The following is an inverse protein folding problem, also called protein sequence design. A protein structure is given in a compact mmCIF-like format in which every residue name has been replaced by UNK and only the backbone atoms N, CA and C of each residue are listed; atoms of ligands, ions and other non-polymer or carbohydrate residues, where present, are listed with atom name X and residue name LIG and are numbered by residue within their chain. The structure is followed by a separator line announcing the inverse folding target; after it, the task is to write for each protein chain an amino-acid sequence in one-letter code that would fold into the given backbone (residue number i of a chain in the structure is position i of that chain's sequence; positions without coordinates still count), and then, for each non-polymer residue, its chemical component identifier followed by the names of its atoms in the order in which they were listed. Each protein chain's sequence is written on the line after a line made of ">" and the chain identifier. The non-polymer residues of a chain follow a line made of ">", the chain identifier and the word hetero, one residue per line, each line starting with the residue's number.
data_IF_348990828178
#
_entry.id   IF_348990828178
#
_cell.length_a   1.000
_cell.length_b   1.000
_cell.length_c   1.000
_cell.angle_alpha   90.00
_cell.angle_beta   90.00
_cell.angle_gamma   90.00
#
_symmetry.space_group_name_H-M   'P 1'
#
loop_
_entity.id
_entity.type
_entity.pdbx_description
1 polymer ?
#
# COMPACT_ATOMS: atom_id res chain seq x y z
N UNK A 1 26.84 -13.94 -7.00
CA UNK A 1 28.04 -13.94 -7.75
C UNK A 1 28.43 -15.78 -8.12
N UNK A 2 27.51 -16.69 -6.84
CA UNK A 2 27.72 -18.23 -7.05
C UNK A 2 26.28 -18.82 -7.23
N UNK A 3 25.38 -18.06 -7.90
CA UNK A 3 24.29 -18.34 -8.33
C UNK A 3 22.61 -18.53 -7.18
N UNK A 4 23.37 -18.62 -5.63
CA UNK A 4 22.85 -18.72 -4.25
C UNK A 4 21.83 -17.39 -4.39
N UNK A 5 20.47 -17.84 -3.79
CA UNK A 5 20.02 -16.74 -3.24
C UNK A 5 20.08 -16.66 -1.89
N UNK A 6 20.38 -15.58 -1.73
CA UNK A 6 20.31 -15.09 -0.38
C UNK A 6 19.66 -14.30 0.38
N UNK A 7 18.62 -13.37 -0.24
CA UNK A 7 17.06 -12.67 0.44
C UNK A 7 16.25 -13.23 -0.19
N UNK A 8 16.39 -14.18 -1.42
CA UNK A 8 14.65 -14.63 -2.30
C UNK A 8 14.41 -16.10 -1.65
N UNK A 9 13.01 -16.68 -2.51
CA UNK A 9 13.62 -17.93 -1.91
C UNK A 9 13.70 -18.59 -3.04
N UNK A 10 14.11 -20.22 -2.52
CA UNK A 10 14.76 -21.12 -3.60
C UNK A 10 13.30 -21.95 -4.22
N UNK A 11 11.92 -21.58 -3.65
CA UNK A 11 11.17 -21.59 -4.64
C UNK A 11 10.84 -20.92 -5.51
N UNK A 12 10.86 -20.96 -6.45
CA UNK A 12 10.42 -20.22 -7.80
C UNK A 12 9.00 -19.38 -7.81
N UNK A 13 8.30 -20.14 -7.75
CA UNK A 13 6.65 -19.68 -7.30
C UNK A 13 6.39 -18.66 -5.92
N UNK A 14 7.20 -18.70 -5.12
CA UNK A 14 7.28 -17.83 -4.06
C UNK A 14 8.40 -16.33 -4.02
N UNK A 15 9.41 -16.89 -4.93
CA UNK A 15 10.23 -15.95 -5.60
C UNK A 15 10.20 -14.79 -6.70
N UNK A 16 9.37 -15.65 -7.74
CA UNK A 16 9.45 -14.69 -8.74
C UNK A 16 7.79 -13.77 -8.66
N UNK A 17 8.50 -12.51 -8.95
CA UNK A 17 7.08 -11.53 -9.18
C UNK A 17 6.91 -11.19 -10.81
N UNK A 18 5.77 -11.87 -11.45
CA UNK A 18 5.77 -11.90 -12.68
C UNK A 18 5.63 -10.44 -12.88
N UNK A 19 4.46 -10.19 -12.58
CA UNK A 19 3.87 -8.57 -12.42
C UNK A 19 4.83 -7.26 -12.88
N UNK A 20 5.79 -7.63 -12.16
CA UNK A 20 6.79 -6.63 -12.01
C UNK A 20 7.99 -6.80 -12.48
N UNK A 21 7.86 -8.09 -12.89
CA UNK A 21 9.47 -8.56 -13.44
C UNK A 21 10.89 -8.14 -12.73
N UNK A 22 10.32 -8.68 -10.82
CA UNK A 22 10.87 -8.49 -9.91
C UNK A 22 11.20 -9.79 -8.76
N UNK A 23 11.87 -10.03 -8.13
CA UNK A 23 11.64 -10.81 -6.96
C UNK A 23 10.73 -10.79 -5.78
N UNK A 24 10.40 -11.26 -4.99
CA UNK A 24 9.92 -11.49 -3.75
C UNK A 24 11.28 -11.57 -2.78
N UNK A 25 11.13 -11.17 -1.41
CA UNK A 25 12.20 -11.45 -0.32
C UNK A 25 11.13 -12.37 0.21
N UNK A 26 12.61 -13.54 0.87
CA UNK A 26 11.62 -15.21 1.67
C UNK A 26 11.26 -14.32 2.93
N UNK A 27 10.28 -14.31 3.20
CA UNK A 27 10.08 -13.52 4.23
C UNK A 27 10.01 -14.57 5.56
N UNK A 28 10.01 -16.16 4.98
CA UNK A 28 10.41 -17.02 5.92
C UNK A 28 11.89 -17.10 6.62
N UNK A 29 13.00 -16.42 5.95
CA UNK A 29 14.03 -15.97 6.56
C UNK A 29 14.31 -15.06 8.01
N UNK A 30 15.11 -15.67 8.62
CA UNK A 30 15.39 -14.81 9.92
C UNK A 30 16.28 -14.20 9.60
N UNK A 31 17.15 -14.08 8.72
CA UNK A 31 18.08 -12.88 8.29
C UNK A 31 17.55 -11.72 7.29
N UNK A 32 16.54 -12.37 6.37
CA UNK A 32 15.55 -11.11 5.72
C UNK A 32 14.41 -10.45 7.16
N UNK A 33 14.21 -11.45 7.88
CA UNK A 33 13.40 -10.41 9.07
C UNK A 33 14.64 -9.17 10.15
N UNK A 34 15.90 -9.93 10.00
CA UNK A 34 16.87 -8.86 10.70
C UNK A 34 16.66 -7.77 9.96
N UNK A 35 17.05 -8.42 8.63
CA UNK A 35 17.84 -6.81 7.74
C UNK A 35 16.75 -5.85 7.65
N UNK A 36 15.31 -6.16 7.21
CA UNK A 36 14.29 -5.09 6.96
C UNK A 36 13.43 -4.63 8.54
N UNK A 37 13.90 -5.43 9.43
CA UNK A 37 13.45 -4.44 10.75
C UNK A 37 15.00 -3.44 11.10
N UNK A 38 15.77 -4.12 10.69
CA UNK A 38 17.07 -3.24 11.35
C UNK A 38 17.35 -2.01 10.32
N UNK A 39 16.91 -2.07 8.98
CA UNK A 39 17.06 -1.11 8.09
C UNK A 39 15.45 -0.01 8.33
N UNK A 40 14.36 -0.71 8.86
CA UNK A 40 13.36 0.52 9.38
C UNK A 40 13.85 1.38 10.27
N UNK A 41 14.35 0.55 11.54
CA UNK A 41 14.96 0.95 13.03
C UNK A 41 15.95 2.39 12.50
N UNK A 42 17.09 1.58 11.65
CA UNK A 42 18.34 2.63 11.00
C UNK A 42 18.01 4.46 10.60
N UNK A 43 16.51 4.02 9.92
CA UNK A 43 16.43 5.08 9.27
C UNK A 43 15.52 6.02 10.48
N UNK A 44 14.83 5.32 11.53
CA UNK A 44 14.36 6.13 12.39
C UNK A 44 15.56 6.78 13.65
N UNK A 45 16.37 6.12 13.62
CA UNK A 45 17.37 6.43 15.07
C UNK A 45 18.54 7.10 14.00
N UNK A 46 19.20 6.79 12.79
CA UNK A 46 19.74 7.64 12.84
C UNK A 46 19.61 8.98 11.79
N UNK A 47 18.47 8.74 11.12
CA UNK A 47 17.95 10.15 9.94
C UNK A 47 16.94 10.74 10.85
N UNK A 48 16.21 10.29 11.88
CA UNK A 48 14.96 10.83 12.56
C UNK A 48 14.25 11.36 11.97
N UNK A 49 13.60 10.14 11.49
CA UNK A 49 12.27 10.71 10.62
C UNK A 49 11.06 10.39 11.41
N UNK A 50 9.94 10.48 11.19
CA UNK A 50 8.93 10.41 11.46
C UNK A 50 8.06 9.09 11.38
N UNK A 51 7.94 8.41 10.56
CA UNK A 51 7.53 7.12 10.12
C UNK A 51 8.14 6.60 8.53
N UNK A 52 7.50 5.47 8.44
CA UNK A 52 7.55 5.05 7.22
C UNK A 52 5.99 4.53 6.26
N UNK A 53 6.40 4.72 5.40
CA UNK A 53 5.37 3.58 4.45
C UNK A 53 6.09 2.65 4.16
N UNK A 54 5.27 1.35 3.87
CA UNK A 54 5.60 0.15 3.11
C UNK A 54 4.71 0.32 2.21
N UNK A 55 5.42 0.01 1.16
CA UNK A 55 5.06 -0.03 -0.16
C UNK A 55 4.46 -1.23 -0.69
N UNK A 56 3.52 -1.46 -1.26
CA UNK A 56 2.62 -2.96 -2.03
C UNK A 56 2.37 -3.68 -0.78
N UNK A 57 1.61 -3.52 0.43
CA UNK A 57 1.80 -4.41 1.41
C UNK A 57 0.67 -5.87 0.82
N UNK A 58 -0.19 -5.16 -0.07
CA UNK A 58 -1.27 -6.30 -0.49
C UNK A 58 -0.58 -7.41 -1.51
N UNK A 59 0.48 -7.40 -2.13
CA UNK A 59 1.95 -8.18 -2.76
C UNK A 59 2.90 -9.16 -1.23
N UNK A 60 3.02 -8.79 -0.62
CA UNK A 60 3.52 -9.69 0.59
C UNK A 60 2.41 -10.67 1.21
N UNK A 61 1.01 -9.94 1.24
CA UNK A 61 0.26 -10.74 2.40
C UNK A 61 -0.75 -11.64 1.34
N UNK A 62 -0.64 -11.34 -0.20
CA UNK A 62 -0.89 -12.39 -1.04
C UNK A 62 -0.13 -13.11 -1.63
N UNK A 63 -0.14 -14.71 -1.37
CA UNK A 63 0.49 -15.32 -2.01
C UNK A 63 0.10 -15.43 -3.79
N UNK A 64 -0.86 -15.30 -4.42
CA UNK A 64 -1.53 -14.77 -5.47
C UNK A 64 -1.49 -13.40 -5.69
N UNK A 65 -1.18 -12.59 -5.56
CA UNK A 65 -1.31 -11.08 -5.92
C UNK A 65 -0.37 -11.28 -7.19
N UNK A 66 -1.47 -10.81 -7.87
CA UNK A 66 -0.68 -10.27 -9.50
C UNK A 66 0.05 -12.05 -10.02
N UNK A 67 -0.93 -13.20 -9.83
CA UNK A 67 -0.48 -13.74 -10.26
C UNK A 67 -1.52 -15.13 -10.76
N UNK A 68 -1.12 -15.69 -12.03
CA UNK A 68 -2.60 -16.71 -13.04
C UNK A 68 -2.13 -17.81 -12.05
N UNK A 69 -3.18 -19.03 -12.37
CA UNK A 69 -3.28 -20.05 -12.14
C UNK A 69 -1.62 -20.94 -12.07
N UNK A 70 -1.68 -21.62 -11.06
CA UNK A 70 -0.13 -22.22 -11.47
C UNK A 70 1.31 -21.74 -10.75
N UNK A 71 0.99 -20.39 -11.09
CA UNK A 71 2.44 -19.53 -10.12
C UNK A 71 2.85 -19.05 -9.14
N UNK A 72 1.48 -20.27 -8.05
CA UNK A 72 1.47 -19.80 -6.84
C UNK A 72 1.44 -21.10 -5.80
N UNK A 73 1.47 -21.15 -5.04
CA UNK A 73 1.11 -22.15 -4.28
C UNK A 73 0.39 -21.70 -2.94
N UNK A 74 -0.24 -22.21 -2.01
CA UNK A 74 -1.42 -21.85 -1.16
C UNK A 74 -0.18 -21.86 0.38
N UNK A 75 -0.64 -21.59 1.07
CA UNK A 75 -0.33 -21.84 2.60
C UNK A 75 -0.30 -23.09 3.07
N UNK A 76 0.17 -23.40 4.27
CA UNK A 76 0.05 -24.82 5.25
C UNK A 76 -0.98 -25.05 4.97
N UNK A 77 -2.65 -24.06 5.07
CA UNK A 77 -3.44 -24.57 5.74
C UNK A 77 -4.96 -24.67 3.95
N UNK A 78 -3.84 -23.77 2.98
CA UNK A 78 -4.28 -24.20 1.67
C UNK A 78 -5.25 -23.03 1.55
N UNK A 79 -4.85 -22.01 1.87
CA UNK A 79 -5.21 -20.69 1.87
C UNK A 79 -4.20 -19.27 1.13
N UNK A 80 -4.32 -18.37 0.36
CA UNK A 80 -3.80 -16.95 -0.07
C UNK A 80 -2.75 -16.76 0.80
N UNK A 81 -2.55 -16.63 1.74
CA UNK A 81 -2.20 -15.64 2.70
C UNK A 81 -0.68 -16.17 2.94
N UNK A 82 0.27 -15.23 2.67
CA UNK A 82 1.59 -15.28 3.43
C UNK A 82 1.63 -15.28 4.50
N UNK A 83 1.60 -16.09 5.67
CA UNK A 83 1.55 -16.34 6.41
C UNK A 83 3.40 -15.82 7.34
N UNK A 84 4.05 -15.73 6.63
CA UNK A 84 5.61 -15.54 6.73
C UNK A 84 5.35 -14.14 6.50
N UNK A 85 4.99 -13.48 5.96
CA UNK A 85 5.08 -12.03 5.53
C UNK A 85 3.78 -11.41 6.48
N UNK A 86 3.07 -12.04 7.42
CA UNK A 86 1.98 -11.21 8.18
C UNK A 86 2.44 -11.33 9.26
N UNK A 87 3.64 -12.63 9.74
CA UNK A 87 4.08 -12.73 11.02
C UNK A 87 5.69 -10.80 10.47
N UNK A 88 7.04 -11.41 9.51
CA UNK A 88 7.76 -10.17 9.33
C UNK A 88 7.05 -8.91 10.07
N UNK A 89 5.37 -8.61 9.45
CA UNK A 89 4.74 -6.92 9.25
C UNK A 89 4.24 -6.99 10.62
N UNK A 90 4.07 -7.83 11.64
CA UNK A 90 4.04 -7.47 12.85
C UNK A 90 5.25 -7.89 13.67
N UNK A 91 6.03 -8.47 13.51
CA UNK A 91 7.27 -8.32 14.64
C UNK A 91 8.01 -6.73 14.02
N UNK A 92 7.58 -6.37 12.92
CA UNK A 92 8.68 -4.89 12.52
C UNK A 92 8.02 -4.13 13.29
N UNK A 93 6.71 -3.73 13.38
CA UNK A 93 5.34 -2.88 13.71
C UNK A 93 6.21 -2.98 15.38
N UNK A 94 5.70 -4.15 16.11
CA UNK A 94 5.92 -4.06 17.77
C UNK A 94 7.73 -3.77 17.84
N UNK A 95 8.70 -4.10 16.82
CA UNK A 95 9.82 -3.29 17.18
C UNK A 95 9.95 -2.01 17.16
N UNK A 96 8.96 -1.29 16.11
CA UNK A 96 9.20 0.09 15.83
C UNK A 96 8.54 1.01 16.84
N UNK A 97 7.16 0.63 17.09
CA UNK A 97 6.77 1.19 17.97
C UNK A 97 7.71 0.58 19.81
N UNK A 98 8.15 -0.32 20.01
CA UNK A 98 9.09 -0.89 21.01
C UNK A 98 9.91 0.55 21.44
N UNK A 99 10.48 0.92 20.74
CA UNK A 99 11.89 1.81 20.58
C UNK A 99 11.27 3.22 19.84
N UNK A 100 10.06 3.72 19.51
CA UNK A 100 9.82 4.37 18.60
C UNK A 100 8.20 4.81 18.58
N UNK A 101 7.29 5.11 19.69
CA UNK A 101 6.19 5.00 20.04
C UNK A 101 5.72 5.73 19.22
N UNK A 102 6.33 6.92 18.85
CA UNK A 102 5.47 7.93 18.36
C UNK A 102 5.78 7.87 16.45
N UNK A 103 6.33 6.76 16.28
CA UNK A 103 6.43 6.88 14.61
C UNK A 103 5.14 6.29 13.98
N UNK A 104 4.72 6.96 12.69
CA UNK A 104 3.65 6.74 12.24
C UNK A 104 3.93 5.64 11.07
N UNK A 105 3.30 4.34 11.38
CA UNK A 105 3.56 3.40 10.35
C UNK A 105 2.22 3.30 9.39
N UNK A 106 2.61 3.18 8.09
CA UNK A 106 1.44 3.78 6.96
C UNK A 106 1.79 2.27 6.33
N UNK A 107 0.56 1.39 5.56
CA UNK A 107 0.72 0.36 4.65
C UNK A 107 0.23 1.19 3.30
N UNK A 108 0.70 1.22 2.23
CA UNK A 108 0.24 0.46 0.53
C UNK A 108 -0.32 -0.71 0.58
N UNK A 109 -1.77 -0.91 0.81
CA UNK A 109 -2.31 -2.06 1.02
C UNK A 109 -3.92 -1.52 0.06
N UNK A 110 -3.91 -1.92 -0.90
CA UNK A 110 -5.09 -1.69 -2.01
C UNK A 110 -6.43 -2.48 -2.23
N UNK A 111 -6.13 -3.39 -1.42
CA UNK A 111 -7.33 -4.63 -1.12
C UNK A 111 -8.01 -4.33 -0.28
N UNK A 112 -9.15 -5.00 0.49
CA UNK A 112 -9.73 -5.91 1.60
C UNK A 112 -9.46 -6.43 2.73
N UNK A 113 -7.87 -6.17 2.57
CA UNK A 113 -7.39 -7.31 3.34
C UNK A 113 -7.92 -7.05 4.98
N UNK A 114 -8.49 -7.63 5.80
CA UNK A 114 -9.16 -6.64 7.26
C UNK A 114 -7.70 -6.52 8.15
N UNK A 115 -7.91 -5.36 9.32
CA UNK A 115 -7.28 -5.46 10.53
C UNK A 115 -5.85 -5.12 10.15
N UNK A 116 -5.10 -4.32 8.70
CA UNK A 116 -4.58 -3.59 8.74
C UNK A 116 -4.18 -2.76 9.75
N UNK A 117 -4.47 -1.51 10.19
CA UNK A 117 -4.52 -0.64 11.40
C UNK A 117 -4.94 -0.79 12.99
N UNK A 118 -5.14 -2.29 12.76
CA UNK A 118 -5.22 -2.80 13.99
C UNK A 118 -4.35 -3.70 14.79
N UNK A 119 -4.17 -3.17 16.27
CA UNK A 119 -3.00 -3.58 17.15
C UNK A 119 -2.67 -5.08 16.66
N UNK A 120 -1.36 -5.95 16.96
CA UNK A 120 -0.90 -7.21 16.53
C UNK A 120 -2.06 -8.43 17.60
N UNK A 121 -1.95 -7.78 18.87
CA UNK A 121 -2.40 -8.11 20.07
C UNK A 121 -3.81 -8.69 19.80
N UNK A 122 -4.68 -7.67 18.80
CA UNK A 122 -6.12 -8.20 18.29
C UNK A 122 -6.23 -9.00 17.20
N UNK A 123 -5.23 -9.20 16.52
CA UNK A 123 -4.80 -10.20 15.44
C UNK A 123 -4.42 -9.12 14.11
N UNK A 124 -4.32 -7.76 14.08
CA UNK A 124 -4.09 -6.95 13.06
C UNK A 124 -2.56 -7.11 12.65
N UNK A 125 -1.89 -5.90 11.83
CA UNK A 125 -0.94 -5.99 11.43
C UNK A 125 0.34 -5.23 12.10
N UNK A 126 -0.63 -4.20 12.58
CA UNK A 126 -0.02 -3.31 13.82
C UNK A 126 0.32 -2.02 12.85
N UNK A 127 -0.21 -1.53 12.23
CA UNK A 127 -0.08 -0.36 11.46
C UNK A 127 -0.90 0.65 11.99
N UNK A 128 -0.70 2.00 11.92
CA UNK A 128 -1.19 2.99 12.57
C UNK A 128 -2.38 3.18 11.34
N UNK A 129 -1.99 3.53 10.26
CA UNK A 129 -2.25 4.13 8.62
C UNK A 129 -2.88 2.95 7.74
N UNK A 130 -3.78 2.95 7.06
CA UNK A 130 -3.50 2.65 5.42
C UNK A 130 -4.01 3.28 4.50
N UNK A 131 -3.59 3.26 3.84
CA UNK A 131 -3.65 4.50 2.31
C UNK A 131 -5.14 3.85 2.24
N UNK A 132 -5.79 4.67 1.74
CA UNK A 132 -6.83 4.68 0.55
C UNK A 132 -7.39 5.08 -0.98
N UNK A 133 -6.67 3.59 -1.08
CA UNK A 133 -6.60 3.87 -2.77
C UNK A 133 -7.83 3.68 -3.72
N UNK A 134 -8.56 3.51 -2.60
CA UNK A 134 -10.56 2.95 -3.32
C UNK A 134 -10.59 4.84 -3.94
N UNK A 135 -10.67 5.33 -2.26
CA UNK A 135 -11.06 6.79 -2.41
C UNK A 135 -9.86 7.38 -3.26
N UNK A 136 -8.98 7.52 -3.58
CA UNK A 136 -7.87 7.95 -4.72
C UNK A 136 -8.45 8.01 -6.08
N UNK A 137 -8.66 6.52 -6.40
CA UNK A 137 -9.02 6.49 -7.69
C UNK A 137 -10.00 6.85 -8.39
N UNK A 138 -11.41 6.73 -7.26
CA UNK A 138 -12.57 7.44 -7.41
C UNK A 138 -12.28 8.49 -7.42
N UNK A 139 -12.07 9.62 -6.94
CA UNK A 139 -11.53 11.13 -6.81
C UNK A 139 -10.86 11.34 -8.09
N UNK A 140 -10.08 10.63 -8.63
CA UNK A 140 -8.88 11.19 -9.45
C UNK A 140 -9.61 11.12 -10.81
N UNK A 141 -10.70 9.70 -11.02
CA UNK A 141 -11.60 9.37 -12.21
C UNK A 141 -13.35 10.56 -11.95
N UNK A 142 -13.62 10.56 -10.75
CA UNK A 142 -14.39 12.28 -10.53
C UNK A 142 -14.28 13.26 -11.44
N UNK A 143 -12.78 13.72 -10.65
CA UNK A 143 -12.55 14.78 -11.41
C UNK A 143 -11.66 14.87 -12.42
N UNK A 144 -11.64 14.35 -13.41
CA UNK A 144 -11.29 14.06 -14.57
C UNK A 144 -12.39 14.14 -15.94
N UNK A 145 -14.23 13.93 -15.19
CA UNK A 145 -14.87 14.21 -16.06
C UNK A 145 -15.16 15.65 -16.17
N UNK A 146 -15.71 15.62 -17.49
CA UNK A 146 -16.25 16.85 -17.66
C UNK A 146 -17.59 17.61 -16.69
N UNK A 147 -17.42 18.37 -16.08
CA UNK A 147 -18.19 19.12 -15.01
C UNK A 147 -19.72 18.75 -15.54
N UNK A 148 -20.22 18.44 -16.95
CA UNK A 148 -21.43 18.47 -16.97
C UNK A 148 -22.35 16.98 -16.85
N UNK A 149 -21.03 16.08 -16.44
CA UNK A 149 -21.42 14.50 -16.39
C UNK A 149 -21.22 14.58 -15.13
N UNK A 150 -20.55 15.38 -13.62
CA UNK A 150 -20.52 14.82 -12.86
C UNK A 150 -21.84 14.61 -11.52
N UNK A 151 -22.42 15.54 -11.72
CA UNK A 151 -24.02 14.86 -11.40
C UNK A 151 -24.89 13.15 -11.61
N UNK A 152 -24.14 12.31 -12.21
CA UNK A 152 -24.56 11.59 -12.52
C UNK A 152 -23.67 10.39 -12.27
N UNK A 153 -22.61 10.84 -11.29
CA UNK A 153 -21.37 10.10 -11.18
C UNK A 153 -20.90 10.25 -9.76
N UNK A 154 -22.00 11.51 -8.72
CA UNK A 154 -21.21 11.65 -7.46
C UNK A 154 -21.06 10.28 -6.17
N UNK A 155 -21.76 8.93 -6.53
CA UNK A 155 -21.14 7.60 -6.05
C UNK A 155 -19.52 7.58 -6.07
N UNK A 156 -19.24 8.06 -6.60
CA UNK A 156 -17.09 8.06 -6.53
C UNK A 156 -16.78 8.77 -5.75
N UNK A 157 -17.79 10.41 -5.31
CA UNK A 157 -16.98 11.08 -4.25
C UNK A 157 -17.54 10.25 -2.69
N UNK A 158 -18.72 9.42 -2.59
CA UNK A 158 -19.60 9.21 -1.29
C UNK A 158 -19.06 7.59 -1.13
N UNK A 159 -18.65 6.94 -2.03
CA UNK A 159 -18.71 5.42 -2.30
C UNK A 159 -17.39 5.23 -0.76
N UNK A 160 -16.61 5.59 -0.61
CA UNK A 160 -15.52 5.55 0.59
C UNK A 160 -16.12 5.52 1.58
N UNK A 161 -16.99 6.63 1.75
CA UNK A 161 -17.48 6.78 2.83
C UNK A 161 -18.40 5.78 3.69
N UNK A 162 -18.69 4.55 3.08
CA UNK A 162 -19.32 3.02 3.37
C UNK A 162 -18.11 1.96 4.13
N UNK A 163 -16.73 2.37 4.25
CA UNK A 163 -16.20 1.82 4.89
C UNK A 163 -14.63 2.78 5.32
N UNK A 164 -15.32 3.99 5.24
CA UNK A 164 -14.16 5.31 5.82
C UNK A 164 -14.02 4.72 7.51
N UNK A 165 -14.38 3.99 8.26
CA UNK A 165 -14.15 3.44 9.47
C UNK A 165 -13.64 2.18 9.97
N UNK A 166 -13.78 1.63 8.73
CA UNK A 166 -12.93 0.17 8.99
C UNK A 166 -11.82 0.16 8.90
N UNK A 167 -11.13 0.89 8.66
CA UNK A 167 -9.39 1.45 9.06
C UNK A 167 -9.35 2.60 9.18
N UNK A 168 -7.74 2.80 9.87
CA UNK A 168 -7.50 3.95 10.10
C UNK A 168 -6.91 4.84 8.76
N UNK A 169 -7.21 5.48 7.99
CA UNK A 169 -7.42 6.14 6.22
C UNK A 169 -6.68 7.20 6.28
N UNK A 170 -5.30 7.09 5.20
CA UNK A 170 -5.28 8.10 4.90
C UNK A 170 -5.65 8.48 3.65
N UNK A 171 -5.94 9.36 2.99
CA UNK A 171 -6.63 10.18 1.96
C UNK A 171 -5.35 10.59 0.51
N UNK A 172 -4.59 9.08 0.54
CA UNK A 172 -3.07 10.13 -0.34
C UNK A 172 -3.58 10.62 -1.78
N UNK A 173 -2.61 11.09 -2.47
CA UNK A 173 -2.50 11.42 -3.53
C UNK A 173 -1.43 10.74 -4.44
N UNK A 174 -1.03 9.14 -4.54
CA UNK A 174 0.37 8.73 -4.75
C UNK A 174 0.82 9.51 -5.99
N UNK A 175 2.22 9.55 -5.80
CA UNK A 175 3.38 9.85 -6.73
C UNK A 175 2.96 9.11 -7.84
N UNK A 176 2.73 7.97 -7.84
CA UNK A 176 2.46 7.02 -9.12
C UNK A 176 1.33 6.86 -9.75
N UNK A 177 0.18 8.26 -9.37
CA UNK A 177 -0.31 8.18 -10.48
C UNK A 177 -0.35 9.71 -11.48
N UNK A 178 0.43 10.78 -10.79
CA UNK A 178 1.71 12.02 -11.53
C UNK A 178 2.57 11.55 -12.51
N UNK A 179 3.30 10.10 -12.22
CA UNK A 179 4.27 10.13 -13.03
C UNK A 179 4.78 9.99 -14.44
N UNK A 180 5.45 9.61 -15.45
CA UNK A 180 5.32 9.63 -16.87
C UNK A 180 4.23 8.76 -17.16
N UNK A 181 3.88 9.66 -18.32
CA UNK A 181 2.65 8.49 -19.01
C UNK A 181 1.12 8.95 -18.25
N UNK A 182 1.24 9.56 -16.99
CA UNK A 182 -0.07 9.02 -16.36
C UNK A 182 -0.27 11.07 -16.21
N UNK A 183 -0.02 11.81 -16.78
CA UNK A 183 -0.46 13.61 -16.56
C UNK A 183 0.18 14.13 -14.96
N UNK A 184 -0.14 15.00 -14.83
CA UNK A 184 -0.12 16.25 -13.45
C UNK A 184 -1.68 15.77 -13.36
N UNK A 185 -1.68 16.49 -11.29
CA UNK A 185 -2.90 16.27 -11.37
C UNK A 185 -3.35 17.59 -11.78
N UNK A 186 -3.28 18.75 -12.40
CA UNK A 186 -3.62 19.49 -12.65
C UNK A 186 -4.21 19.49 -14.76
N UNK A 187 -3.05 18.68 -15.31
CA UNK A 187 -3.51 17.69 -16.78
C UNK A 187 -4.95 16.86 -16.55
N UNK A 188 -5.07 16.55 -15.65
CA UNK A 188 -6.27 15.41 -15.32
C UNK A 188 -7.20 16.18 -15.16
N UNK A 189 -7.14 17.50 -14.94
CA UNK A 189 -8.50 17.94 -15.15
C UNK A 189 -9.35 18.33 -16.00
N UNK A 190 -10.43 18.66 -16.63
CA UNK A 190 -10.78 18.75 -17.93
C UNK A 190 -10.74 20.37 -18.12
N UNK A 191 -10.78 21.14 -19.62
CA UNK A 191 -11.14 22.05 -19.87
C UNK A 191 -9.82 22.97 -20.16
N UNK A 192 -9.96 23.86 -20.44
CA UNK A 192 -8.74 25.18 -20.63
C UNK A 192 -8.02 25.14 -18.83
N UNK A 193 -7.34 26.29 -19.35
CA UNK A 193 -6.01 26.31 -18.03
C UNK A 193 -6.81 26.84 -16.82
N UNK A 194 -7.48 28.28 -17.31
CA UNK A 194 -8.15 28.15 -16.21
C UNK A 194 -9.44 27.51 -15.05
N UNK A 195 -10.01 26.65 -15.98
CA UNK A 195 -11.12 25.58 -15.96
C UNK A 195 -10.38 24.29 -14.83
N UNK A 196 -9.16 24.25 -15.41
CA UNK A 196 -8.02 23.15 -14.76
C UNK A 196 -7.48 23.69 -13.42
N UNK A 197 -7.49 24.61 -13.52
CA UNK A 197 -6.61 25.00 -11.99
C UNK A 197 -8.04 25.60 -11.17
N UNK A 198 -9.60 26.08 -11.59
CA UNK A 198 -10.42 25.67 -10.55
C UNK A 198 -11.22 24.50 -10.48
N UNK A 199 -10.84 23.53 -11.39
CA UNK A 199 -11.16 21.62 -10.85
C UNK A 199 -10.29 21.86 -9.79
N UNK A 200 -8.89 21.84 -9.86
CA UNK A 200 -8.17 21.38 -8.78
C UNK A 200 -8.32 22.39 -7.56
N UNK A 201 -8.11 23.66 -7.69
CA UNK A 201 -8.75 24.45 -6.38
C UNK A 201 -9.82 23.46 -5.83
N UNK A 202 -11.16 22.85 -6.10
CA UNK A 202 -12.04 22.77 -6.68
C UNK A 202 -11.69 21.39 -5.55
N UNK A 203 -11.10 20.38 -6.15
CA UNK A 203 -10.66 18.93 -5.49
C UNK A 203 -9.91 19.39 -4.47
N UNK A 204 -8.83 20.00 -4.09
CA UNK A 204 -8.29 20.06 -2.96
C UNK A 204 -8.99 21.13 -1.44
N UNK A 205 -10.24 22.00 -1.99
CA UNK A 205 -10.66 22.42 -0.91
C UNK A 205 -12.01 21.25 -0.56
N UNK A 206 -12.34 19.96 -1.16
CA UNK A 206 -13.18 19.28 -0.51
C UNK A 206 -12.51 18.41 0.17
N UNK A 207 -11.33 17.51 -0.16
CA UNK A 207 -10.38 16.98 0.15
C UNK A 207 -9.87 17.20 1.53
N UNK A 208 -9.66 18.82 1.29
CA UNK A 208 -8.95 19.05 3.01
C UNK A 208 -10.11 19.25 4.18
#
# INVERSE_FOLDING_TARGET
>A
FDGETLYESDNEKRRENWQWGTTNFDYGRREVHSFLISNALFWLNEYHIDGLRIDAVANMLYLNYGREEGQWEPNKYGDTGNLEAMELIKNLNEAIFKYHPNALMMAEESTSWPMISRPTYMGGMGFNYKWNMGWMNDMLKYMSLDPIYRKWNHDKITFSLMYAFSENFVLPLSHDEVVHGKCSLIEKMPGDYWRKFAGLRSFFGYWM
#
